data_IF_522378505647
#
_entry.id   IF_522378505647
#
_cell.length_a   1.000
_cell.length_b   1.000
_cell.length_c   1.000
_cell.angle_alpha   90.00
_cell.angle_beta   90.00
_cell.angle_gamma   90.00
#
_symmetry.space_group_name_H-M   'P 1'
#
loop_
_entity.id
_entity.type
_entity.pdbx_description
1 polymer ?
#
# COMPACT_ATOMS: atom_id res chain seq x y z
N UNK A 1 -17.96 -18.41 18.08
CA UNK A 1 -17.10 -17.12 17.37
C UNK A 1 -16.19 -16.91 17.68
N UNK A 2 -15.46 -16.56 16.51
CA UNK A 2 -13.61 -16.28 16.22
C UNK A 2 -13.80 -14.77 16.43
N UNK A 3 -12.98 -14.59 17.76
CA UNK A 3 -12.73 -13.03 17.92
C UNK A 3 -11.84 -12.45 16.90
N UNK A 4 -12.09 -11.99 16.35
CA UNK A 4 -10.88 -11.42 14.83
C UNK A 4 -11.01 -9.88 15.26
N UNK A 5 -9.85 -9.60 14.88
CA UNK A 5 -9.25 -8.11 14.73
C UNK A 5 -10.55 -7.31 13.76
N UNK A 6 -10.67 -6.20 14.16
CA UNK A 6 -11.55 -5.52 13.52
C UNK A 6 -11.16 -3.91 13.42
N UNK A 7 -11.54 -3.03 12.52
CA UNK A 7 -10.96 -1.74 12.03
C UNK A 7 -11.53 -0.92 12.96
N UNK A 8 -12.17 -1.31 14.22
CA UNK A 8 -12.49 -0.44 15.48
C UNK A 8 -11.33 -1.13 16.82
N UNK A 9 -10.48 -1.59 16.42
CA UNK A 9 -9.52 -2.11 17.42
C UNK A 9 -8.26 -1.22 17.45
N UNK A 10 -8.55 0.09 16.16
CA UNK A 10 -7.28 0.81 15.91
C UNK A 10 -7.99 2.33 15.77
N UNK A 11 -7.33 3.56 16.11
CA UNK A 11 -7.72 4.61 16.18
C UNK A 11 -8.50 4.93 14.67
N UNK A 12 -9.74 5.69 14.83
CA UNK A 12 -10.39 6.19 13.44
C UNK A 12 -9.36 7.03 12.59
N UNK A 13 -9.02 7.94 12.89
CA UNK A 13 -7.69 8.30 11.89
C UNK A 13 -6.82 7.25 11.03
N UNK A 14 -6.64 6.47 11.71
CA UNK A 14 -5.41 5.44 11.29
C UNK A 14 -6.03 4.46 10.73
N UNK A 15 -7.44 4.17 10.70
CA UNK A 15 -8.50 3.47 10.00
C UNK A 15 -8.92 4.20 8.70
N UNK A 16 -8.75 5.52 8.74
CA UNK A 16 -9.35 6.26 7.69
C UNK A 16 -8.06 6.53 6.35
N UNK A 17 -6.63 6.16 7.03
CA UNK A 17 -5.58 6.92 6.25
C UNK A 17 -5.51 5.16 5.43
N UNK A 18 -5.25 3.92 6.55
CA UNK A 18 -5.76 2.29 5.71
C UNK A 18 -6.34 2.60 4.64
N UNK A 19 -7.76 3.04 4.92
CA UNK A 19 -8.54 3.19 3.61
C UNK A 19 -8.24 3.46 2.81
N UNK A 20 -7.67 4.90 3.12
CA UNK A 20 -7.32 5.51 1.46
C UNK A 20 -5.76 5.11 0.85
N UNK A 21 -5.18 4.31 1.47
CA UNK A 21 -3.89 3.31 1.08
C UNK A 21 -4.77 2.77 0.02
N UNK A 22 -5.74 1.54 0.67
CA UNK A 22 -6.23 0.09 -0.02
C UNK A 22 -7.28 0.96 -1.75
N UNK A 23 -7.78 -0.14 -2.04
CA UNK A 23 -8.25 0.04 -3.39
C UNK A 23 -7.34 0.31 -4.58
N UNK A 24 -6.14 0.02 -4.56
CA UNK A 24 -5.03 0.48 -5.93
C UNK A 24 -4.15 -1.02 -6.00
N UNK A 25 -5.06 -1.54 -6.73
CA UNK A 25 -4.92 -3.24 -7.61
C UNK A 25 -4.64 -3.10 -8.83
N UNK A 26 -3.03 -3.43 -9.29
CA UNK A 26 -2.11 -3.02 -10.30
C UNK A 26 -3.15 -4.61 -11.26
N UNK A 27 -3.65 -4.29 -12.39
CA UNK A 27 -3.99 -5.16 -13.32
C UNK A 27 -3.36 -4.76 -14.53
N UNK A 28 -2.75 -5.43 -15.47
CA UNK A 28 -2.17 -4.96 -17.01
C UNK A 28 -1.93 -6.39 -17.71
N UNK A 29 -2.34 -6.28 -19.09
CA UNK A 29 -2.33 -7.13 -20.15
C UNK A 29 -1.40 -7.37 -20.78
N UNK A 30 0.09 -8.27 -20.51
CA UNK A 30 1.12 -7.77 -21.31
C UNK A 30 1.10 -7.90 -23.15
N UNK A 31 0.06 -8.63 -23.31
CA UNK A 31 -0.63 -9.19 -24.28
C UNK A 31 -2.26 -8.81 -24.66
N UNK A 32 -2.68 -8.36 -25.85
CA UNK A 32 -3.65 -8.34 -26.11
C UNK A 32 -4.18 -8.84 -27.19
N UNK A 33 -4.61 -9.83 -27.50
CA UNK A 33 -5.28 -10.17 -28.13
C UNK A 33 -6.38 -11.18 -28.36
N UNK A 34 -6.67 -12.39 -29.31
CA UNK A 34 -7.40 -13.60 -29.27
C UNK A 34 -6.17 -14.54 -29.35
N UNK A 35 -6.16 -15.53 -28.36
CA UNK A 35 -5.39 -16.46 -28.30
C UNK A 35 -6.28 -18.00 -28.05
N UNK A 36 -5.93 -18.59 -29.01
CA UNK A 36 -6.40 -20.09 -29.60
C UNK A 36 -6.09 -20.97 -27.97
N UNK A 37 -5.45 -20.44 -27.30
CA UNK A 37 -4.82 -21.79 -26.36
C UNK A 37 -4.42 -20.24 -25.29
N UNK A 38 -5.03 -20.32 -23.51
CA UNK A 38 -4.73 -19.54 -22.85
C UNK A 38 -4.85 -20.70 -21.10
N UNK A 39 -3.87 -20.46 -20.69
CA UNK A 39 -3.83 -20.99 -19.24
C UNK A 39 -4.21 -19.86 -18.07
N UNK A 40 -5.27 -20.38 -17.06
CA UNK A 40 -5.05 -19.43 -16.04
C UNK A 40 -4.56 -19.96 -14.84
N UNK A 41 -3.57 -19.29 -13.95
CA UNK A 41 -3.02 -20.27 -13.14
C UNK A 41 -3.60 -19.25 -12.10
N UNK A 42 -3.97 -19.91 -10.74
CA UNK A 42 -4.42 -18.93 -9.16
C UNK A 42 -3.47 -19.47 -7.99
N UNK A 43 -3.15 -18.99 -7.35
CA UNK A 43 -2.34 -19.16 -6.03
C UNK A 43 -3.71 -20.09 -4.94
N UNK A 44 -3.53 -21.47 -4.50
CA UNK A 44 -4.52 -22.04 -4.06
C UNK A 44 -4.64 -21.05 -2.67
N UNK A 45 -5.66 -20.50 -1.63
CA UNK A 45 -5.38 -20.12 -0.74
C UNK A 45 -4.41 -19.22 -0.19
N UNK A 46 -4.44 -18.53 -1.45
CA UNK A 46 -3.31 -17.04 -1.36
C UNK A 46 -3.85 -16.10 -0.50
N UNK A 47 -5.07 -15.40 -0.14
CA UNK A 47 -5.34 -14.43 0.64
C UNK A 47 -5.25 -15.17 2.08
N UNK A 48 -5.55 -16.53 2.75
CA UNK A 48 -5.58 -16.87 3.82
C UNK A 48 -4.37 -17.16 4.04
N UNK A 49 -3.05 -17.56 3.16
CA UNK A 49 -1.79 -18.21 3.62
C UNK A 49 -1.19 -16.54 4.41
N UNK A 50 -1.60 -15.81 3.70
CA UNK A 50 -0.84 -14.75 3.84
C UNK A 50 -1.75 -13.82 5.39
N UNK A 51 -3.16 -13.71 5.16
CA UNK A 51 -3.66 -13.33 6.39
C UNK A 51 -3.31 -13.43 7.74
N UNK A 52 -3.10 -15.27 8.08
CA UNK A 52 -2.11 -15.23 9.08
C UNK A 52 -1.56 -15.29 9.62
N UNK A 53 -0.66 -14.66 9.02
CA UNK A 53 1.07 -14.14 9.00
C UNK A 53 1.04 -12.74 9.51
N UNK A 54 -0.09 -12.32 9.53
CA UNK A 54 -0.63 -10.93 9.54
C UNK A 54 -0.19 -10.14 11.23
N UNK A 55 0.53 -9.69 11.65
CA UNK A 55 0.41 -9.27 12.87
C UNK A 55 -1.38 -8.71 13.41
N UNK A 56 -1.64 -8.99 14.53
CA UNK A 56 -3.16 -8.50 14.79
C UNK A 56 -2.95 -6.99 15.44
N UNK A 57 -3.90 -6.18 14.72
CA UNK A 57 -3.71 -5.06 15.21
C UNK A 57 -4.04 -4.68 16.84
N UNK A 58 -4.24 -5.41 17.13
CA UNK A 58 -4.78 -4.79 18.82
C UNK A 58 -3.13 -5.68 19.74
N UNK A 59 -2.58 -5.95 19.02
CA UNK A 59 -1.22 -6.19 19.24
C UNK A 59 0.05 -4.85 19.00
N UNK A 60 -1.06 -3.72 18.86
CA UNK A 60 -0.12 -2.83 18.58
C UNK A 60 -0.33 -1.21 19.33
N UNK A 61 1.15 -0.95 19.18
CA UNK A 61 0.80 0.61 19.74
C UNK A 61 0.75 1.79 19.02
N UNK A 62 -0.53 2.69 18.63
CA UNK A 62 -0.72 3.52 17.11
C UNK A 62 -0.35 5.01 17.90
N UNK A 63 0.79 5.36 17.01
CA UNK A 63 1.59 6.68 17.18
C UNK A 63 1.14 7.43 15.77
N UNK A 64 1.16 8.85 15.93
CA UNK A 64 1.01 9.51 15.17
C UNK A 64 2.40 10.65 14.69
N UNK A 65 2.77 10.36 13.47
CA UNK A 65 4.16 10.87 13.19
C UNK A 65 4.57 11.42 11.93
N UNK A 66 5.09 12.59 11.24
CA UNK A 66 5.72 12.90 9.73
C UNK A 66 6.70 12.40 9.69
N UNK A 67 7.42 11.63 10.69
CA UNK A 67 8.33 11.18 10.23
C UNK A 67 8.14 9.59 10.22
N UNK A 68 9.32 8.84 9.18
CA UNK A 68 9.32 7.54 9.09
C UNK A 68 9.15 6.71 10.41
N UNK A 69 9.10 5.86 10.42
CA UNK A 69 9.13 4.42 11.73
C UNK A 69 9.54 3.47 10.97
N UNK A 70 11.01 3.05 11.38
CA UNK A 70 11.60 1.43 10.45
C UNK A 70 11.03 0.76 11.64
N UNK A 71 10.62 0.77 12.84
CA UNK A 71 10.33 -0.53 14.09
C UNK A 71 8.76 -0.71 13.74
N UNK A 72 7.87 0.35 12.82
CA UNK A 72 6.70 -0.02 13.15
C UNK A 72 6.71 -1.26 12.05
N UNK A 73 5.58 -1.63 11.98
CA UNK A 73 5.03 -2.95 11.39
C UNK A 73 4.09 -2.69 10.20
N UNK A 74 2.72 -1.43 10.78
CA UNK A 74 2.38 -1.07 10.01
C UNK A 74 2.70 0.32 9.78
N UNK A 75 2.26 1.15 8.60
CA UNK A 75 2.31 2.53 8.69
C UNK A 75 1.59 3.10 7.55
N UNK A 76 0.72 3.98 7.79
CA UNK A 76 -0.23 4.36 6.30
C UNK A 76 -0.29 6.40 6.30
N UNK A 77 0.34 7.05 5.35
CA UNK A 77 0.89 7.87 5.33
C UNK A 77 0.44 8.67 4.34
N UNK A 78 0.50 10.01 4.29
CA UNK A 78 -0.14 10.90 3.13
C UNK A 78 1.48 12.07 3.16
N UNK A 79 1.52 11.69 1.84
CA UNK A 79 3.19 11.54 1.31
C UNK A 79 2.90 12.82 -0.09
N UNK A 80 3.32 13.79 0.31
CA UNK A 80 4.29 14.42 -1.44
C UNK A 80 5.05 13.28 -1.88
N UNK A 81 5.05 12.82 -3.10
CA UNK A 81 6.10 11.79 -3.85
C UNK A 81 6.28 11.92 -5.19
N UNK A 82 7.65 12.07 -5.10
CA UNK A 82 8.51 12.12 -6.48
C UNK A 82 8.84 10.68 -7.17
N UNK A 83 8.48 10.36 -8.32
CA UNK A 83 9.14 8.88 -8.80
C UNK A 83 9.44 9.30 -10.42
N UNK A 84 10.94 8.83 -10.57
CA UNK A 84 11.20 9.38 -11.86
C UNK A 84 10.94 8.54 -12.94
N UNK A 85 11.34 8.80 -14.18
CA UNK A 85 10.65 8.99 -14.85
C UNK A 85 11.00 7.34 -15.67
N UNK A 86 12.60 6.83 -15.64
CA UNK A 86 13.11 5.96 -15.76
C UNK A 86 12.45 4.56 -15.27
N UNK A 87 11.55 4.52 -14.90
CA UNK A 87 10.54 3.50 -13.68
C UNK A 87 10.03 2.77 -14.66
N UNK A 88 10.69 1.47 -15.18
CA UNK A 88 9.91 0.74 -15.75
C UNK A 88 8.47 -0.49 -15.20
N UNK A 89 8.78 -0.57 -14.05
CA UNK A 89 7.35 -1.11 -12.73
C UNK A 89 7.23 0.04 -11.84
N UNK A 90 6.24 0.55 -12.13
CA UNK A 90 5.39 1.33 -10.95
C UNK A 90 4.55 0.90 -10.40
N UNK A 91 5.70 1.03 -8.47
CA UNK A 91 4.86 0.39 -7.27
C UNK A 91 3.65 1.67 -6.73
N UNK A 92 2.98 2.35 -7.61
CA UNK A 92 2.38 3.43 -6.95
C UNK A 92 1.16 3.94 -7.66
N UNK A 93 -0.02 3.73 -7.82
CA UNK A 93 -1.04 3.80 -8.36
C UNK A 93 -2.06 5.26 -7.96
N UNK A 94 -2.23 6.09 -8.48
CA UNK A 94 -3.45 6.79 -7.81
C UNK A 94 -4.47 6.90 -8.94
N UNK A 95 -5.50 7.88 -8.53
CA UNK A 95 -6.96 7.64 -9.63
C UNK A 95 -6.23 9.16 -10.39
N UNK A 96 -6.70 9.35 -11.33
CA UNK A 96 -7.16 10.70 -12.41
C UNK A 96 -8.40 11.44 -11.85
N UNK A 97 -8.87 12.33 -12.68
CA UNK A 97 -9.53 13.12 -12.17
C UNK A 97 -11.22 12.25 -12.62
N UNK A 98 -10.90 11.37 -13.62
CA UNK A 98 -11.92 10.76 -13.96
C UNK A 98 -12.38 9.00 -13.13
N UNK A 99 -11.41 8.95 -12.13
CA UNK A 99 -11.30 7.90 -11.20
C UNK A 99 -10.73 6.66 -11.54
N UNK A 100 -9.92 6.79 -12.92
CA UNK A 100 -8.94 5.72 -13.07
C UNK A 100 -7.80 5.43 -12.77
N UNK A 101 -7.54 4.14 -12.38
CA UNK A 101 -6.04 3.99 -11.71
C UNK A 101 -4.94 4.26 -13.16
N UNK A 102 -4.07 5.10 -12.45
CA UNK A 102 -2.74 5.63 -13.08
C UNK A 102 -1.85 5.69 -12.63
N UNK A 103 -0.65 4.83 -13.21
CA UNK A 103 1.05 4.76 -12.52
C UNK A 103 1.78 6.36 -13.28
N UNK A 104 1.10 7.55 -12.03
CA UNK A 104 1.93 8.84 -12.44
C UNK A 104 3.53 8.98 -11.94
N UNK A 105 4.01 9.64 -12.96
CA UNK A 105 5.74 9.79 -13.12
C UNK A 105 6.11 11.23 -12.73
N UNK A 106 6.76 12.01 -11.84
CA UNK A 106 6.86 13.23 -11.18
C UNK A 106 6.58 13.49 -9.83
N UNK A 107 6.14 14.64 -9.94
CA UNK A 107 5.81 14.80 -8.05
C UNK A 107 4.35 14.99 -8.18
N UNK A 108 3.83 14.46 -7.01
CA UNK A 108 2.21 14.21 -6.72
C UNK A 108 2.07 13.80 -5.28
N UNK A 109 0.57 14.10 -4.73
CA UNK A 109 0.28 13.79 -2.88
C UNK A 109 -0.38 12.97 -3.03
N UNK A 110 -0.21 11.92 -2.54
CA UNK A 110 -0.68 10.28 -2.25
C UNK A 110 -1.05 10.19 -1.08
N UNK A 111 -1.23 8.75 -0.66
CA UNK A 111 -1.68 7.98 0.77
C UNK A 111 -0.97 6.78 -0.03
N UNK A 112 0.04 6.29 0.98
CA UNK A 112 1.28 5.41 1.03
C UNK A 112 1.00 4.59 2.21
N UNK A 113 0.90 3.40 1.83
CA UNK A 113 1.47 2.24 2.80
C UNK A 113 3.14 2.11 3.57
N UNK A 114 3.25 2.05 4.58
CA UNK A 114 4.67 1.40 4.87
C UNK A 114 5.54 1.29 3.62
N UNK A 115 5.04 -0.31 3.14
CA UNK A 115 5.58 -1.11 2.23
C UNK A 115 5.88 -0.44 0.92
N UNK A 116 5.35 0.39 0.53
CA UNK A 116 5.43 1.23 -0.68
C UNK A 116 6.45 1.98 -0.36
N UNK A 117 6.52 2.64 0.58
CA UNK A 117 7.70 3.47 1.06
C UNK A 117 8.85 2.82 0.94
N UNK A 118 9.10 1.53 1.32
CA UNK A 118 10.12 0.43 1.86
C UNK A 118 10.74 0.31 0.54
N UNK A 119 9.38 0.33 -0.61
CA UNK A 119 10.01 -0.24 -1.62
C UNK A 119 10.40 1.06 -2.86
N UNK A 120 10.30 2.44 -2.83
CA UNK A 120 10.75 3.50 -2.77
C UNK A 120 12.36 3.46 -2.68
N UNK A 121 12.54 3.38 -1.61
CA UNK A 121 13.68 3.28 -0.77
C UNK A 121 14.85 2.11 -1.19
N UNK A 122 13.95 1.04 -1.47
CA UNK A 122 15.02 -0.14 -1.61
C UNK A 122 15.62 -0.12 -3.11
N UNK A 123 14.70 0.20 -3.53
CA UNK A 123 14.94 0.49 -5.67
C UNK A 123 15.07 1.65 -6.14
N UNK A 124 15.28 2.72 -5.12
CA UNK A 124 15.82 3.89 -5.63
C UNK A 124 14.93 4.58 -6.82
N UNK A 125 13.74 4.39 -6.78
CA UNK A 125 12.95 4.69 -8.01
C UNK A 125 12.27 6.29 -7.98
N UNK A 126 12.58 6.98 -6.10
CA UNK A 126 11.68 8.42 -6.56
C UNK A 126 12.23 8.86 -4.75
N UNK A 127 11.63 9.69 -4.34
CA UNK A 127 12.21 10.06 -2.87
C UNK A 127 10.25 10.70 -2.37
N UNK A 128 10.48 10.78 -1.36
CA UNK A 128 9.35 11.52 -0.45
C UNK A 128 9.58 12.09 0.73
N UNK A 129 8.31 13.09 0.92
CA UNK A 129 8.16 13.65 2.38
C UNK A 129 7.02 13.06 2.89
N UNK A 130 6.86 12.67 4.43
CA UNK A 130 6.02 12.42 4.50
C UNK A 130 5.36 13.52 5.47
N UNK A 131 3.82 13.59 5.25
CA UNK A 131 2.95 14.89 5.70
C UNK A 131 2.51 14.77 6.79
N UNK A 132 2.39 13.28 7.13
CA UNK A 132 1.38 12.80 7.98
C UNK A 132 1.18 11.20 8.44
N UNK A 133 1.23 10.73 8.82
CA UNK A 133 1.36 9.43 8.88
C UNK A 133 1.32 8.84 10.47
N UNK A 134 0.24 7.29 10.16
CA UNK A 134 0.00 6.59 11.68
C UNK A 134 0.68 5.23 11.55
N UNK A 135 1.24 4.87 12.87
CA UNK A 135 2.59 3.81 12.99
C UNK A 135 2.01 2.99 13.61
N UNK A 136 1.79 1.66 13.15
CA UNK A 136 1.55 0.59 13.91
C UNK A 136 2.83 -0.06 14.42
N UNK A 137 3.06 0.03 15.60
CA UNK A 137 4.49 -0.59 16.16
C UNK A 137 3.81 -1.78 17.51
N UNK A 138 4.71 -2.83 17.13
CA UNK A 138 4.32 -3.66 18.41
C UNK A 138 4.68 -3.56 19.39
N UNK A 139 3.89 -3.81 20.24
CA UNK A 139 3.85 -3.98 22.13
C UNK A 139 4.97 -4.46 22.57
#
# INVERSE_FOLDING_TARGET
YLDLPSVFDMPKEAAEFAYKCSGKLWIEAFQVGYFEEAHDYDLVSSFPSIARNLIDIRQLEWIQSSKYQSNAVYGYCKCDVTIYDFVMVHPILTRDEQGNLIAPVGTFTEFLTKGELDFIDKWKIGEYKILEGWWGIAK
#
